data_IF_502113140661
#
_entry.id   IF_502113140661
#
_cell.length_a   1.000
_cell.length_b   1.000
_cell.length_c   1.000
_cell.angle_alpha   90.00
_cell.angle_beta   90.00
_cell.angle_gamma   90.00
#
_symmetry.space_group_name_H-M   'P 1'
#
loop_
_entity.id
_entity.type
_entity.pdbx_description
1 polymer ?
#
# COMPACT_ATOMS: atom_id res chain seq x y z
N UNK A 1 -14.47 -21.38 2.36
CA UNK A 1 -14.19 -21.97 3.23
C UNK A 1 -13.08 -22.98 2.02
N UNK A 2 -13.35 -23.36 1.24
CA UNK A 2 -12.38 -23.75 0.00
C UNK A 2 -10.96 -23.71 -0.30
N UNK A 3 -11.22 -22.15 0.00
CA UNK A 3 -9.41 -20.95 -0.16
C UNK A 3 -8.71 -21.41 0.72
N UNK A 4 -9.43 -21.55 1.61
CA UNK A 4 -8.74 -21.34 3.55
C UNK A 4 -8.04 -23.03 3.06
N UNK A 5 -9.02 -23.88 2.95
CA UNK A 5 -8.34 -25.27 2.62
C UNK A 5 -6.80 -25.46 1.31
N UNK A 6 -7.38 -24.79 0.11
CA UNK A 6 -6.09 -24.99 -0.77
C UNK A 6 -4.97 -23.92 -0.40
N UNK A 7 -5.19 -23.06 0.52
CA UNK A 7 -4.08 -22.15 0.96
C UNK A 7 -3.15 -23.38 2.27
N UNK A 8 -3.55 -24.26 3.19
CA UNK A 8 -3.31 -25.03 3.79
C UNK A 8 -2.00 -26.52 3.07
N UNK A 9 -2.87 -26.05 1.76
CA UNK A 9 -2.16 -27.28 0.81
C UNK A 9 -1.08 -26.50 -0.12
N UNK A 10 -0.61 -25.12 0.06
CA UNK A 10 0.50 -25.32 -0.15
C UNK A 10 1.45 -24.01 0.74
N UNK A 11 2.61 -24.80 1.16
CA UNK A 11 3.71 -24.39 2.11
C UNK A 11 4.20 -23.21 2.29
N UNK A 12 4.06 -22.16 0.61
CA UNK A 12 4.67 -21.22 0.60
C UNK A 12 3.81 -19.81 0.43
N UNK A 13 2.39 -20.11 0.11
CA UNK A 13 1.33 -19.50 0.79
C UNK A 13 0.76 -19.56 1.94
N UNK A 14 0.94 -20.77 3.11
CA UNK A 14 0.75 -20.55 4.01
C UNK A 14 1.89 -19.53 4.85
N UNK A 15 3.10 -20.02 4.22
CA UNK A 15 4.00 -18.55 4.91
C UNK A 15 4.41 -17.41 4.60
N UNK A 16 3.54 -17.00 3.55
CA UNK A 16 3.26 -15.93 3.51
C UNK A 16 2.43 -15.23 3.98
N UNK A 17 1.39 -15.79 4.15
CA UNK A 17 -0.07 -15.39 5.09
C UNK A 17 0.12 -15.19 6.83
N UNK A 18 1.24 -16.08 7.08
CA UNK A 18 1.90 -16.06 8.64
C UNK A 18 2.42 -14.98 8.64
N UNK A 19 3.74 -14.27 8.03
CA UNK A 19 4.70 -13.24 7.62
C UNK A 19 3.88 -12.14 7.87
N UNK A 20 2.73 -12.06 7.02
CA UNK A 20 1.64 -10.71 6.80
C UNK A 20 1.10 -10.79 7.82
N UNK A 21 0.53 -11.41 8.50
CA UNK A 21 -0.65 -11.43 9.76
C UNK A 21 0.32 -11.07 11.09
N UNK A 22 2.19 -11.70 11.10
CA UNK A 22 2.60 -11.47 11.86
C UNK A 22 2.96 -9.94 11.86
N UNK A 23 3.38 -9.75 10.69
CA UNK A 23 3.79 -8.15 10.71
C UNK A 23 2.68 -7.62 10.98
N UNK A 24 1.05 -7.43 10.41
CA UNK A 24 -0.12 -6.63 10.92
C UNK A 24 -0.17 -6.47 12.50
N UNK A 25 -0.07 -7.56 13.21
CA UNK A 25 -0.26 -7.68 14.51
C UNK A 25 0.72 -7.07 14.86
N UNK A 26 2.43 -7.22 14.85
CA UNK A 26 2.89 -6.01 15.08
C UNK A 26 3.07 -4.57 15.00
N UNK A 27 2.10 -4.38 14.22
CA UNK A 27 1.44 -2.93 13.63
C UNK A 27 0.34 -2.67 14.36
N UNK A 28 -0.50 -3.34 14.72
CA UNK A 28 -1.52 -3.01 15.72
C UNK A 28 -1.38 -3.05 16.85
N UNK A 29 -0.35 -4.10 17.42
CA UNK A 29 -0.02 -3.73 18.87
C UNK A 29 1.37 -3.12 19.37
N UNK A 30 1.72 -1.99 17.95
CA UNK A 30 3.01 -1.58 17.91
C UNK A 30 3.14 -0.81 19.56
N UNK A 31 2.20 -0.06 20.07
CA UNK A 31 2.12 0.60 21.39
C UNK A 31 2.38 -0.28 22.86
N UNK A 32 2.05 -1.02 22.39
CA UNK A 32 2.20 -2.24 23.52
C UNK A 32 3.79 -3.17 23.42
N UNK A 33 4.61 -3.32 22.28
CA UNK A 33 5.65 -4.37 22.15
C UNK A 33 6.67 -3.34 21.29
N UNK A 34 6.30 -1.76 21.05
CA UNK A 34 7.90 -0.93 20.65
C UNK A 34 8.26 -0.85 21.61
N UNK A 35 10.24 -1.38 22.23
CA UNK A 35 10.98 -1.07 23.17
C UNK A 35 10.49 0.54 23.37
N UNK A 36 11.01 1.77 22.57
CA UNK A 36 10.68 3.31 22.60
C UNK A 36 9.97 3.36 22.05
N UNK A 37 9.86 4.67 22.58
CA UNK A 37 8.87 5.98 21.76
C UNK A 37 9.17 6.15 20.46
N UNK A 38 8.68 6.16 19.48
CA UNK A 38 9.14 6.39 17.68
C UNK A 38 9.75 7.57 17.53
N UNK A 39 8.92 8.25 17.93
CA UNK A 39 9.66 9.75 18.02
C UNK A 39 10.43 10.11 19.17
N UNK A 40 10.77 10.03 20.40
CA UNK A 40 12.09 10.66 21.34
C UNK A 40 13.24 10.69 20.48
N UNK A 41 13.91 11.41 20.61
CA UNK A 41 14.86 11.63 20.46
C UNK A 41 16.53 11.87 20.89
N UNK A 42 17.53 11.61 20.88
CA UNK A 42 18.48 11.38 21.77
C UNK A 42 19.88 11.12 21.11
N UNK A 43 20.41 12.76 20.78
CA UNK A 43 21.49 12.85 20.05
C UNK A 43 22.93 12.45 20.46
N UNK A 44 22.68 11.63 21.54
CA UNK A 44 23.52 11.66 22.11
C UNK A 44 23.92 9.75 21.94
N UNK A 45 22.64 9.13 21.58
CA UNK A 45 22.89 7.77 21.00
C UNK A 45 22.42 7.85 19.12
N UNK A 46 22.51 9.01 18.42
CA UNK A 46 22.56 9.41 17.16
C UNK A 46 23.69 7.53 16.49
N UNK A 47 22.84 7.51 15.59
CA UNK A 47 23.84 6.18 14.60
C UNK A 47 24.06 4.83 15.38
N UNK A 48 23.52 4.46 16.55
CA UNK A 48 24.25 3.36 17.30
C UNK A 48 23.59 1.77 16.13
N UNK A 49 24.63 1.06 16.41
CA UNK A 49 25.04 -0.38 15.65
C UNK A 49 23.63 -1.29 16.42
N UNK A 50 23.32 -1.80 15.32
CA UNK A 50 22.46 -3.07 16.09
C UNK A 50 23.08 -3.96 16.99
N UNK A 51 22.37 -4.62 17.87
CA UNK A 51 22.56 -5.44 18.80
C UNK A 51 23.74 -6.94 18.26
N UNK A 52 23.97 -7.06 16.94
CA UNK A 52 24.97 -7.63 16.68
C UNK A 52 26.39 -7.38 16.30
N UNK A 53 26.31 -6.02 16.67
CA UNK A 53 27.83 -5.44 16.34
C UNK A 53 28.37 -4.42 17.50
N UNK A 54 29.76 -4.92 17.96
CA UNK A 54 30.23 -4.16 18.87
C UNK A 54 29.61 -2.69 19.08
N UNK A 55 29.21 -2.04 20.54
CA UNK A 55 29.07 -0.46 20.80
C UNK A 55 27.13 -0.64 20.75
N UNK A 56 26.76 -1.52 20.52
CA UNK A 56 25.60 -2.23 20.60
C UNK A 56 25.01 -1.27 22.16
N UNK A 57 23.74 0.12 22.08
CA UNK A 57 23.19 0.29 23.72
C UNK A 57 22.03 -0.84 23.82
N UNK A 58 22.26 -1.27 25.17
CA UNK A 58 20.83 -1.97 25.61
C UNK A 58 19.36 -0.94 25.30
N UNK A 59 18.64 -2.26 24.84
CA UNK A 59 17.13 -1.58 24.60
C UNK A 59 16.71 -0.65 23.57
N UNK A 60 18.33 -0.53 22.11
CA UNK A 60 18.06 -0.60 21.21
C UNK A 60 18.42 -1.55 20.11
N UNK A 61 17.47 -2.65 19.82
CA UNK A 61 17.77 -3.60 19.03
C UNK A 61 18.03 -3.39 17.46
N UNK A 62 17.60 -2.55 17.03
CA UNK A 62 18.05 -1.79 15.76
C UNK A 62 18.85 -0.90 15.67
N UNK A 63 19.52 -0.52 16.48
CA UNK A 63 20.35 0.63 16.91
C UNK A 63 18.98 1.91 16.17
N UNK A 64 19.90 2.88 16.45
CA UNK A 64 19.49 4.49 15.93
C UNK A 64 19.64 4.74 14.64
N UNK A 65 18.70 6.18 14.00
CA UNK A 65 18.85 6.60 13.47
C UNK A 65 19.81 8.21 13.41
N UNK A 66 20.13 9.25 12.99
CA UNK A 66 20.80 10.47 12.51
C UNK A 66 20.01 11.28 13.58
N UNK A 67 18.72 10.69 14.22
CA UNK A 67 18.30 11.74 15.58
C UNK A 67 18.21 10.79 16.86
N UNK A 68 18.88 9.76 16.87
CA UNK A 68 18.88 9.01 17.92
C UNK A 68 17.65 7.95 18.18
N UNK A 69 16.67 8.12 17.28
CA UNK A 69 15.57 7.56 17.30
C UNK A 69 15.41 5.89 17.44
N UNK A 70 14.56 5.67 18.35
CA UNK A 70 15.02 3.64 18.22
C UNK A 70 14.17 2.88 16.91
N UNK A 71 15.51 2.46 15.49
CA UNK A 71 15.26 2.13 14.77
C UNK A 71 13.94 0.71 14.57
N UNK A 72 14.08 -0.21 15.63
CA UNK A 72 13.04 -0.85 15.90
C UNK A 72 11.38 -0.64 16.25
N UNK A 73 11.42 0.46 17.42
CA UNK A 73 10.09 1.01 17.19
C UNK A 73 9.85 1.76 16.21
N UNK A 74 10.33 2.47 15.34
CA UNK A 74 10.07 3.30 14.26
C UNK A 74 9.54 2.42 12.95
N UNK A 75 10.19 0.90 12.72
CA UNK A 75 9.61 0.12 11.97
C UNK A 75 8.61 -0.48 12.38
N UNK A 76 8.07 -1.06 13.30
CA UNK A 76 6.94 -1.61 14.19
C UNK A 76 5.71 -0.45 13.81
N UNK A 77 5.98 0.73 14.00
CA UNK A 77 5.12 2.28 14.47
C UNK A 77 5.01 2.70 12.54
N UNK A 78 5.83 2.39 11.83
CA UNK A 78 6.20 2.60 10.41
C UNK A 78 5.08 1.41 9.72
N UNK A 79 5.11 -0.01 10.21
CA UNK A 79 4.19 -0.57 9.57
C UNK A 79 2.66 -0.26 9.71
N UNK A 80 2.46 0.18 10.86
CA UNK A 80 0.88 0.77 10.74
C UNK A 80 0.57 1.82 10.12
N UNK A 81 1.56 2.50 9.53
CA UNK A 81 1.30 3.51 8.38
C UNK A 81 1.16 3.16 7.42
N UNK A 82 2.19 2.26 6.92
CA UNK A 82 2.08 1.52 5.74
C UNK A 82 1.21 0.72 5.57
N UNK A 83 0.18 -0.02 6.51
CA UNK A 83 -0.85 -0.64 6.66
C UNK A 83 -2.33 0.26 6.54
N UNK A 84 -1.99 1.58 6.63
CA UNK A 84 -3.44 2.32 6.92
C UNK A 84 -3.15 2.80 5.39
N UNK A 85 -1.57 3.57 5.01
CA UNK A 85 -1.98 4.04 2.88
C UNK A 85 -2.26 3.04 2.35
N UNK A 86 -2.06 1.52 2.31
CA UNK A 86 -2.22 0.71 1.33
C UNK A 86 -3.66 0.10 1.50
N UNK A 87 -4.07 -0.01 2.72
CA UNK A 87 -5.52 -0.12 2.57
C UNK A 87 -6.61 0.73 2.21
N UNK A 88 -5.92 2.03 2.55
CA UNK A 88 -7.33 2.90 2.02
C UNK A 88 -6.79 3.53 0.88
N UNK A 89 -5.82 3.52 0.11
CA UNK A 89 -5.67 4.06 -1.31
C UNK A 89 -5.59 3.28 -1.57
N UNK A 90 -5.57 1.51 -1.75
CA UNK A 90 -6.09 0.41 -2.65
C UNK A 90 -7.44 -0.10 -2.69
N UNK A 91 -8.43 0.65 -1.62
CA UNK A 91 -9.51 0.60 -1.76
C UNK A 91 -10.26 1.88 -2.61
N UNK A 92 -9.70 2.88 -2.44
CA UNK A 92 -10.08 3.86 -3.19
C UNK A 92 -9.83 3.82 -4.54
N UNK A 93 -8.72 3.45 -4.96
CA UNK A 93 -8.18 3.46 -5.98
C UNK A 93 -9.43 2.32 -6.90
N UNK A 94 -9.51 1.11 -6.08
CA UNK A 94 -10.33 -0.03 -6.73
C UNK A 94 -11.76 0.69 -6.66
N UNK A 95 -12.31 1.36 -6.13
CA UNK A 95 -13.90 1.72 -6.20
C UNK A 95 -13.93 2.56 -7.15
N UNK A 96 -13.13 3.67 -7.77
CA UNK A 96 -12.91 4.53 -8.46
C UNK A 96 -12.49 3.79 -9.62
N UNK A 97 -11.65 2.69 -9.67
CA UNK A 97 -11.06 2.05 -10.72
C UNK A 97 -12.37 1.14 -11.56
N UNK A 98 -12.75 0.06 -10.50
CA UNK A 98 -13.91 -0.60 -10.58
C UNK A 98 -14.97 0.01 -10.78
N UNK A 99 -15.49 1.05 -10.48
CA UNK A 99 -16.74 2.04 -11.64
C UNK A 99 -16.71 2.33 -12.65
N UNK A 100 -16.04 2.93 -12.67
CA UNK A 100 -15.49 3.63 -14.31
C UNK A 100 -15.10 2.61 -15.01
N UNK A 101 -14.44 1.42 -14.73
CA UNK A 101 -13.96 0.09 -15.65
C UNK A 101 -15.28 -0.79 -16.39
N UNK A 102 -16.14 -1.06 -15.33
CA UNK A 102 -17.73 -1.44 -15.34
C UNK A 102 -18.70 -0.48 -16.53
N UNK A 103 -18.62 0.83 -16.08
CA UNK A 103 -19.22 2.04 -17.02
C UNK A 103 -18.52 1.79 -18.11
N UNK A 104 -17.33 1.61 -18.75
CA UNK A 104 -16.72 1.09 -19.85
C UNK A 104 -16.62 0.54 -20.50
N UNK A 105 -16.76 -1.27 -19.75
CA UNK A 105 -16.85 -2.44 -20.32
C UNK A 105 -18.18 -2.76 -20.82
N UNK A 106 -19.11 -2.50 -19.62
CA UNK A 106 -21.00 -2.62 -19.67
C UNK A 106 -21.05 -1.78 -21.03
N UNK A 107 -21.05 -0.58 -20.75
CA UNK A 107 -21.92 0.18 -21.95
C UNK A 107 -21.15 0.68 -23.32
N UNK A 108 -19.76 0.04 -23.88
CA UNK A 108 -19.38 0.27 -24.53
C UNK A 108 -19.22 1.53 -25.22
N UNK A 109 -19.22 1.73 -26.97
CA UNK A 109 -19.07 2.84 -27.25
C UNK A 109 -18.81 4.26 -27.12
N UNK A 110 -19.16 5.46 -27.07
CA UNK A 110 -18.60 6.34 -26.66
C UNK A 110 -18.08 6.53 -24.92
N UNK A 111 -18.39 5.75 -23.80
CA UNK A 111 -18.16 5.68 -22.55
C UNK A 111 -16.73 4.98 -22.59
N UNK A 112 -16.69 4.08 -23.22
CA UNK A 112 -15.32 3.20 -23.50
C UNK A 112 -14.49 3.45 -23.77
N UNK A 113 -14.81 4.85 -25.16
CA UNK A 113 -13.59 5.52 -25.89
C UNK A 113 -13.52 6.84 -25.01
N UNK A 114 -14.04 7.58 -24.08
CA UNK A 114 -13.53 9.04 -23.42
C UNK A 114 -12.59 8.36 -22.02
N UNK A 115 -13.47 7.22 -21.53
CA UNK A 115 -12.92 6.30 -20.49
C UNK A 115 -10.93 5.87 -20.47
N UNK A 116 -11.31 5.23 -21.72
CA UNK A 116 -9.92 4.61 -22.14
C UNK A 116 -8.79 5.46 -22.19
N UNK A 117 -9.02 6.43 -23.27
CA UNK A 117 -8.40 7.87 -23.65
C UNK A 117 -7.98 8.30 -22.05
N UNK A 118 -8.44 9.19 -21.23
CA UNK A 118 -8.42 9.71 -20.22
C UNK A 118 -7.51 8.39 -19.13
N UNK A 119 -7.66 7.37 -18.96
CA UNK A 119 -6.55 6.09 -18.75
C UNK A 119 -5.12 6.27 -19.55
N UNK A 120 -5.27 6.50 -20.75
CA UNK A 120 -4.18 6.38 -21.46
C UNK A 120 -2.98 7.14 -21.65
N UNK A 121 -4.17 8.28 -21.33
CA UNK A 121 -3.11 9.89 -21.29
C UNK A 121 -2.46 9.72 -19.76
N UNK A 122 -3.17 9.45 -18.39
CA UNK A 122 -2.72 9.33 -17.65
C UNK A 122 -1.48 8.21 -16.98
N UNK A 123 -1.86 7.08 -17.86
CA UNK A 123 -0.70 6.03 -18.13
C UNK A 123 0.73 6.01 -18.75
N UNK A 124 0.68 7.75 -19.21
CA UNK A 124 1.63 8.24 -20.06
C UNK A 124 2.88 8.86 -19.48
N UNK A 125 2.52 9.04 -18.11
CA UNK A 125 3.31 9.95 -17.09
C UNK A 125 3.81 9.16 -16.27
N UNK A 126 5.34 8.95 -16.01
CA UNK A 126 5.87 8.20 -15.36
C UNK A 126 5.31 8.39 -13.74
N UNK A 127 4.62 7.37 -13.12
CA UNK A 127 4.00 7.06 -11.92
C UNK A 127 4.65 7.84 -10.77
N UNK A 128 6.58 8.01 -10.96
CA UNK A 128 6.85 8.30 -9.55
C UNK A 128 7.15 9.89 -9.60
N UNK A 129 7.03 10.70 -10.90
CA UNK A 129 7.05 11.91 -11.16
C UNK A 129 5.91 12.51 -10.89
N UNK A 130 4.53 11.92 -11.01
CA UNK A 130 3.36 12.62 -10.88
C UNK A 130 3.38 12.32 -9.43
N UNK A 131 3.55 11.43 -8.89
CA UNK A 131 3.29 11.16 -7.10
C UNK A 131 4.03 12.06 -6.62
N UNK A 132 5.31 12.38 -6.95
CA UNK A 132 6.08 14.09 -6.64
C UNK A 132 5.30 15.22 -6.39
N UNK A 133 4.91 15.39 -8.14
CA UNK A 133 4.10 16.67 -8.40
C UNK A 133 2.95 16.72 -7.62
N UNK A 134 2.26 15.68 -7.59
CA UNK A 134 0.72 15.54 -6.35
C UNK A 134 1.09 15.90 -4.45
N UNK A 135 2.27 15.11 -4.56
CA UNK A 135 2.85 15.78 -3.15
C UNK A 135 3.18 17.10 -3.01
N UNK A 136 3.50 17.71 -3.54
CA UNK A 136 3.76 18.97 -4.14
C UNK A 136 2.97 19.88 -3.71
N UNK A 137 1.89 19.75 -4.74
CA UNK A 137 0.85 20.37 -4.90
C UNK A 137 -0.64 20.09 -3.64
N UNK A 138 -0.74 19.06 -3.29
CA UNK A 138 -0.95 18.32 -2.12
C UNK A 138 -1.44 18.90 -0.51
N UNK A 139 0.81 19.08 -0.78
CA UNK A 139 1.30 19.33 0.56
C UNK A 139 1.68 17.90 1.49
N UNK A 140 2.35 18.42 2.26
CA UNK A 140 2.81 16.68 3.14
C UNK A 140 2.14 16.62 3.75
N UNK A 141 1.96 15.21 3.74
CA UNK A 141 1.06 14.03 5.51
C UNK A 141 0.50 12.82 4.59
N UNK A 142 0.11 12.46 5.27
CA UNK A 142 -0.41 10.91 5.05
C UNK A 142 -1.59 11.01 4.40
N UNK A 143 -2.37 11.97 4.37
CA UNK A 143 -3.73 12.00 3.57
C UNK A 143 -3.53 12.27 2.09
N UNK A 144 -1.72 13.38 2.02
CA UNK A 144 -1.98 13.41 0.19
C UNK A 144 -0.95 12.44 -0.23
N UNK A 145 -0.71 11.74 0.64
CA UNK A 145 0.08 10.46 -0.13
C UNK A 145 -0.91 9.07 -0.71
N UNK A 146 -1.93 9.16 0.45
CA UNK A 146 -3.23 8.28 0.04
C UNK A 146 -3.42 8.82 -1.27
N UNK A 147 -3.95 10.07 -0.92
CA UNK A 147 -4.13 10.51 -2.21
C UNK A 147 -3.89 10.43 -3.90
N UNK A 148 -2.40 10.43 -3.31
CA UNK A 148 -1.82 10.64 -4.98
C UNK A 148 -1.68 9.02 -5.53
N UNK A 149 -1.51 7.88 -4.73
CA UNK A 149 -1.66 6.58 -4.70
C UNK A 149 -2.72 6.46 -5.38
N UNK A 150 -4.19 6.86 -5.13
CA UNK A 150 -5.55 6.84 -5.28
C UNK A 150 -5.92 7.30 -6.82
N UNK A 151 -5.07 8.19 -7.02
CA UNK A 151 -5.03 9.12 -8.01
C UNK A 151 -4.48 8.75 -9.26
N UNK A 152 -3.36 8.27 -8.97
CA UNK A 152 -2.65 6.96 -10.07
C UNK A 152 -2.77 5.46 -10.35
N UNK A 153 -2.85 5.01 -9.25
CA UNK A 153 -3.14 3.39 -9.42
C UNK A 153 -4.63 2.83 -9.86
N UNK A 154 -5.95 4.11 -9.86
CA UNK A 154 -7.22 3.46 -10.34
C UNK A 154 -7.68 3.20 -11.46
N UNK A 155 -6.44 3.60 -12.42
CA UNK A 155 -6.22 3.58 -14.03
C UNK A 155 -5.98 1.85 -14.03
N UNK A 156 -4.92 1.73 -12.93
CA UNK A 156 -5.08 -0.61 -13.10
C UNK A 156 -6.35 -0.81 -13.27
N UNK A 157 -6.85 -0.59 -12.34
CA UNK A 157 -7.77 -1.51 -11.52
C UNK A 157 -9.25 -1.07 -12.91
N UNK A 158 -9.64 0.10 -13.41
CA UNK A 158 -9.95 0.43 -14.38
C UNK A 158 -10.05 -0.64 -15.58
N UNK A 159 -8.70 -0.63 -16.05
CA UNK A 159 -8.52 -1.45 -17.03
C UNK A 159 -8.89 -3.18 -16.88
N UNK A 160 -8.34 -3.73 -15.59
CA UNK A 160 -8.63 -4.87 -15.52
C UNK A 160 -10.61 -5.32 -15.06
N UNK A 161 -10.68 -4.01 -14.55
CA UNK A 161 -12.11 -4.71 -14.58
C UNK A 161 -13.02 -4.30 -15.71
N UNK A 162 -12.37 -3.01 -16.62
CA UNK A 162 -13.42 -2.86 -17.77
C UNK A 162 -12.90 -4.20 -18.99
N UNK A 163 -11.64 -5.01 -19.03
CA UNK A 163 -11.31 -6.35 -19.86
C UNK A 163 -12.32 -7.25 -19.23
N UNK A 164 -12.67 -7.65 -18.07
CA UNK A 164 -13.28 -8.51 -17.03
C UNK A 164 -14.79 -8.46 -17.53
N UNK A 165 -15.82 -7.03 -17.56
CA UNK A 165 -16.79 -6.22 -18.08
C UNK A 165 -16.90 -6.82 -19.26
N UNK A 166 -16.38 -6.45 -20.45
CA UNK A 166 -16.73 -6.66 -21.79
C UNK A 166 -16.35 -8.17 -21.70
N UNK A 167 -16.18 -9.38 -21.23
CA UNK A 167 -16.06 -10.40 -21.41
C UNK A 167 -17.45 -10.99 -20.33
N UNK A 168 -17.67 -10.52 -19.67
CA UNK A 168 -19.23 -11.09 -19.13
C UNK A 168 -20.12 -10.62 -19.81
N UNK A 169 -20.05 -9.01 -20.56
CA UNK A 169 -21.38 -8.41 -21.38
C UNK A 169 -21.46 -9.31 -22.35
N UNK A 170 -20.37 -10.48 -22.64
CA UNK A 170 -20.42 -10.79 -24.32
C UNK A 170 -21.49 -12.33 -23.91
N UNK A 171 -21.72 -12.89 -22.55
CA UNK A 171 -22.23 -14.07 -22.25
C UNK A 171 -23.83 -13.86 -22.51
N UNK A 172 -24.09 -15.38 -22.31
CA UNK A 172 -25.95 -15.39 -23.12
C UNK A 172 -26.82 -15.19 -21.98
N UNK A 173 -26.16 -14.94 -20.62
CA UNK A 173 -27.51 -14.69 -19.84
C UNK A 173 -27.13 -12.88 -19.28
N UNK A 174 -26.18 -12.65 -20.18
CA UNK A 174 -26.60 -10.87 -20.39
C UNK A 174 -27.06 -10.36 -21.85
N UNK A 175 -28.54 -10.49 -21.36
CA UNK A 175 -29.43 -9.89 -22.31
C UNK A 175 -29.78 -8.36 -22.35
#
# INVERSE_FOLDING_TARGET
MRVLRELTRRPSALFGLVVVVLVLLAAIFAPLIAPQDPLAQDLMLERLPPFWLDGAEPGYWLGTDSLGRDLLSRLIFGGRIAFIVAFAAATSACLIGSALGLIAGYFGGWADRIISRIVDVWMAFPPVLFAILLVAVLGTGLSSVILAIAIIDWTRFCRVIRAEAMSQARMDYVE
#
